data_IF_615147214659
#
_entry.id   IF_615147214659
#
_cell.length_a   1.000
_cell.length_b   1.000
_cell.length_c   1.000
_cell.angle_alpha   90.00
_cell.angle_beta   90.00
_cell.angle_gamma   90.00
#
_symmetry.space_group_name_H-M   'P 1'
#
loop_
_entity.id
_entity.type
_entity.pdbx_description
1 polymer ?
#
# COMPACT_ATOMS: atom_id res chain seq x y z
N UNK A 1 -20.60 -43.16 -58.67
CA UNK A 1 -20.01 -44.35 -58.31
C UNK A 1 -18.99 -44.11 -58.09
N UNK A 2 -18.27 -44.43 -56.71
CA UNK A 2 -19.31 -45.18 -55.48
C UNK A 2 -18.65 -44.41 -54.21
N UNK A 3 -19.09 -43.86 -52.89
CA UNK A 3 -18.98 -43.82 -51.90
C UNK A 3 -17.45 -44.19 -51.50
N UNK A 4 -17.03 -43.54 -50.55
CA UNK A 4 -16.60 -43.80 -48.94
C UNK A 4 -16.53 -43.23 -47.95
N UNK A 5 -17.34 -42.85 -46.89
CA UNK A 5 -17.09 -42.76 -45.07
C UNK A 5 -16.85 -41.88 -44.93
N UNK A 6 -17.84 -41.00 -44.12
CA UNK A 6 -17.98 -40.65 -42.81
C UNK A 6 -16.97 -41.02 -41.99
N UNK A 7 -16.46 -40.03 -41.18
CA UNK A 7 -16.18 -40.55 -40.00
C UNK A 7 -15.99 -39.67 -38.93
N UNK A 8 -17.35 -39.60 -37.97
CA UNK A 8 -18.05 -38.61 -37.18
C UNK A 8 -16.92 -38.74 -35.95
N UNK A 9 -15.75 -38.30 -35.96
CA UNK A 9 -15.23 -37.94 -34.49
C UNK A 9 -15.67 -37.08 -33.62
N UNK A 10 -16.71 -37.60 -32.77
CA UNK A 10 -16.95 -37.75 -31.44
C UNK A 10 -15.70 -37.11 -30.53
N UNK A 11 -15.73 -35.90 -30.57
CA UNK A 11 -15.05 -35.09 -29.70
C UNK A 11 -15.80 -35.32 -28.21
N UNK A 12 -15.66 -36.40 -27.30
CA UNK A 12 -16.02 -36.19 -26.09
C UNK A 12 -15.56 -34.76 -25.27
N UNK A 13 -16.49 -34.28 -24.99
CA UNK A 13 -16.24 -32.86 -24.79
C UNK A 13 -16.86 -33.38 -23.07
N UNK A 14 -15.43 -34.13 -22.38
CA UNK A 14 -15.15 -34.47 -20.96
C UNK A 14 -15.37 -32.80 -20.63
N UNK A 15 -16.87 -32.17 -19.95
CA UNK A 15 -16.47 -31.23 -18.61
C UNK A 15 -15.23 -31.79 -17.46
N UNK A 16 -14.21 -31.30 -17.61
CA UNK A 16 -13.47 -30.68 -16.27
C UNK A 16 -14.80 -29.69 -16.31
N UNK A 17 -15.69 -29.62 -15.27
CA UNK A 17 -16.40 -28.34 -14.70
C UNK A 17 -15.72 -29.05 -13.29
N UNK A 18 -14.12 -28.36 -13.39
CA UNK A 18 -13.48 -28.18 -12.08
C UNK A 18 -14.39 -26.63 -11.51
N UNK A 19 -14.91 -27.56 -10.42
CA UNK A 19 -15.38 -26.52 -8.87
C UNK A 19 -13.88 -25.54 -8.49
N UNK A 20 -13.80 -24.55 -9.64
CA UNK A 20 -13.27 -23.36 -9.62
C UNK A 20 -14.23 -22.76 -7.97
N UNK A 21 -13.78 -23.45 -6.77
CA UNK A 21 -14.11 -22.50 -5.93
C UNK A 21 -14.05 -21.05 -5.76
N UNK A 22 -14.62 -19.93 -5.70
CA UNK A 22 -13.91 -19.08 -6.10
C UNK A 22 -12.83 -18.72 -4.61
N UNK A 23 -11.74 -18.62 -5.08
CA UNK A 23 -10.96 -18.20 -4.06
C UNK A 23 -11.57 -16.71 -3.51
N UNK A 24 -11.24 -17.33 -1.93
CA UNK A 24 -11.95 -16.00 -1.14
C UNK A 24 -11.34 -14.82 -1.39
N UNK A 25 -12.54 -14.09 -1.25
CA UNK A 25 -12.01 -12.83 -2.20
C UNK A 25 -11.41 -12.15 -0.89
N UNK A 26 -10.42 -11.72 -0.52
CA UNK A 26 -8.92 -11.71 0.79
C UNK A 26 -9.78 -10.26 0.64
N UNK A 27 -11.20 -10.70 2.16
CA UNK A 27 -11.64 -9.29 2.50
C UNK A 27 -11.01 -7.79 2.92
N UNK A 28 -9.78 -7.61 2.89
CA UNK A 28 -9.26 -6.36 3.35
C UNK A 28 -8.30 -6.01 2.73
N UNK A 29 -9.34 -5.39 1.71
CA UNK A 29 -8.67 -4.34 0.84
C UNK A 29 -8.99 -3.23 1.29
N UNK A 30 -8.02 -2.26 1.75
CA UNK A 30 -8.42 -0.74 2.27
C UNK A 30 -9.29 -0.21 1.32
N UNK A 31 -10.39 0.47 1.84
CA UNK A 31 -10.67 1.71 0.84
C UNK A 31 -10.16 3.04 1.10
N UNK A 32 -9.43 3.15 -0.02
CA UNK A 32 -8.82 4.71 -0.39
C UNK A 32 -9.72 5.62 -1.49
N UNK A 33 -10.59 4.74 -2.17
CA UNK A 33 -11.86 5.52 -2.80
C UNK A 33 -12.19 7.37 -2.86
N UNK A 34 -12.54 7.41 -1.14
CA UNK A 34 -12.86 8.88 -1.01
C UNK A 34 -11.48 9.94 -0.15
N UNK A 35 -10.56 8.94 -1.03
CA UNK A 35 -9.24 9.73 -0.18
C UNK A 35 -8.56 10.92 -1.65
N UNK A 36 -8.64 12.06 -0.33
CA UNK A 36 -8.38 13.37 -1.38
C UNK A 36 -6.91 13.63 -0.83
N UNK A 37 -5.48 14.06 -1.75
CA UNK A 37 -4.21 13.60 -1.60
C UNK A 37 -3.65 15.09 -1.73
N UNK A 38 -3.19 16.02 -1.00
CA UNK A 38 -2.60 17.35 -1.03
C UNK A 38 -1.44 17.01 -1.85
N UNK A 39 -0.77 16.29 -2.74
CA UNK A 39 0.61 16.38 -3.54
C UNK A 39 1.77 17.40 -3.15
N UNK A 40 0.99 18.77 -3.40
CA UNK A 40 1.81 19.63 -3.49
C UNK A 40 2.48 20.40 -2.08
N UNK A 41 1.48 19.72 -1.07
CA UNK A 41 1.27 20.04 0.60
C UNK A 41 2.66 19.56 1.17
N UNK A 42 2.14 17.94 0.46
CA UNK A 42 3.05 16.78 1.29
C UNK A 42 4.81 17.43 0.50
N UNK A 43 4.78 17.41 -0.70
CA UNK A 43 6.23 17.86 -1.53
C UNK A 43 7.05 18.67 -0.67
N UNK A 44 5.99 20.32 -0.48
CA UNK A 44 6.78 21.13 -0.08
C UNK A 44 7.23 21.36 1.48
N UNK A 45 6.07 20.82 1.94
CA UNK A 45 6.96 20.40 3.69
C UNK A 45 7.99 19.11 3.70
N UNK A 46 8.06 18.47 2.66
CA UNK A 46 9.10 17.22 2.71
C UNK A 46 10.39 18.23 2.37
N UNK A 47 10.71 18.99 1.14
CA UNK A 47 11.62 20.07 0.31
C UNK A 47 12.38 20.85 1.25
N UNK A 48 11.18 21.60 1.98
CA UNK A 48 11.32 22.30 2.85
C UNK A 48 11.86 22.70 4.78
N UNK A 49 11.64 21.64 4.95
CA UNK A 49 11.80 20.81 6.20
C UNK A 49 12.88 19.59 6.33
N UNK A 50 12.54 18.51 5.40
CA UNK A 50 13.59 17.23 5.35
C UNK A 50 14.88 17.36 4.83
N UNK A 51 16.21 17.25 5.79
CA UNK A 51 16.46 16.22 6.68
C UNK A 51 16.35 16.22 7.59
N UNK A 52 16.41 17.41 8.57
CA UNK A 52 16.91 17.83 10.17
C UNK A 52 16.07 18.29 11.16
N UNK A 53 15.12 18.50 10.90
CA UNK A 53 14.15 18.55 11.97
C UNK A 53 12.45 18.11 12.13
N UNK A 54 11.78 18.03 13.06
CA UNK A 54 10.78 17.56 13.28
C UNK A 54 9.79 17.35 12.03
N UNK A 55 8.51 16.72 11.61
CA UNK A 55 7.95 16.93 10.34
C UNK A 55 6.81 17.88 11.85
N UNK A 56 6.83 19.17 10.53
CA UNK A 56 5.84 19.77 10.50
C UNK A 56 4.54 19.46 11.13
N UNK A 57 4.14 20.73 11.62
CA UNK A 57 2.42 20.13 11.95
C UNK A 57 1.67 19.74 10.79
N UNK A 58 1.76 20.33 9.76
CA UNK A 58 1.28 20.55 8.61
C UNK A 58 1.36 19.12 7.60
N UNK A 59 2.50 18.78 7.95
CA UNK A 59 2.84 17.08 7.20
C UNK A 59 2.34 16.62 8.52
N UNK A 60 2.46 16.13 9.03
CA UNK A 60 2.42 15.57 10.34
C UNK A 60 0.30 15.41 10.05
N UNK A 61 -0.17 16.54 10.20
CA UNK A 61 -2.20 16.47 9.92
C UNK A 61 -2.13 15.68 8.47
N UNK A 62 -1.34 16.08 7.52
CA UNK A 62 -1.83 15.43 6.20
C UNK A 62 -1.86 14.11 5.64
N UNK A 63 -0.86 13.26 6.40
CA UNK A 63 -0.11 12.51 6.76
C UNK A 63 -1.24 11.07 7.45
N UNK A 64 -1.32 11.96 8.92
CA UNK A 64 -2.27 11.15 9.60
C UNK A 64 -3.65 11.33 9.47
N UNK A 65 -4.18 12.04 8.55
CA UNK A 65 -5.68 12.25 8.50
C UNK A 65 -5.71 10.71 7.38
N UNK A 66 -5.00 10.95 6.68
CA UNK A 66 -4.93 9.52 5.24
C UNK A 66 -4.76 8.47 5.98
N UNK A 67 -3.43 8.15 6.86
CA UNK A 67 -3.19 7.04 7.41
C UNK A 67 -4.84 6.89 8.71
N UNK A 68 -5.30 7.86 9.11
CA UNK A 68 -5.99 7.42 10.39
C UNK A 68 -7.36 6.15 9.74
N UNK A 69 -8.28 6.08 8.19
CA UNK A 69 -8.31 5.42 7.83
C UNK A 69 -8.49 4.14 7.18
N UNK A 70 -7.24 3.69 8.14
CA UNK A 70 -7.07 2.45 7.82
C UNK A 70 -6.61 1.76 8.74
N UNK A 71 -7.91 1.41 9.29
CA UNK A 71 -7.66 0.08 10.80
C UNK A 71 -7.06 -0.90 10.27
N UNK A 72 -6.34 -1.51 11.88
CA UNK A 72 -5.64 -2.49 11.34
C UNK A 72 -6.08 -3.66 11.51
N UNK A 73 -5.88 -5.08 10.70
CA UNK A 73 -6.26 -6.39 10.35
C UNK A 73 -5.51 -7.38 10.36
N UNK A 74 -4.73 -7.90 11.65
CA UNK A 74 -3.99 -8.92 11.77
C UNK A 74 -4.50 -10.37 11.82
N UNK A 75 -3.14 -11.17 10.56
CA UNK A 75 -3.39 -12.33 10.86
C UNK A 75 -2.37 -12.69 10.97
N UNK A 76 -2.27 -14.31 11.24
CA UNK A 76 -1.09 -15.24 11.36
C UNK A 76 0.15 -14.62 11.20
N UNK A 77 0.16 -14.11 9.54
CA UNK A 77 1.24 -13.83 9.27
C UNK A 77 1.87 -12.46 8.76
N UNK A 78 1.07 -11.49 9.45
CA UNK A 78 0.94 -9.92 9.99
C UNK A 78 0.26 -9.96 11.01
N UNK A 79 0.84 -9.98 12.58
CA UNK A 79 0.05 -9.73 13.86
C UNK A 79 0.23 -8.07 14.14
N UNK A 80 0.72 -7.53 13.37
CA UNK A 80 0.25 -5.92 13.37
C UNK A 80 -0.91 -5.35 12.67
N UNK A 81 -1.46 -5.88 11.40
CA UNK A 81 -2.29 -6.15 10.80
C UNK A 81 -1.91 -4.15 9.52
N UNK A 82 -1.01 -4.20 9.43
CA UNK A 82 -0.76 -3.22 8.84
C UNK A 82 0.04 -3.20 7.13
N UNK A 83 0.32 -3.94 6.48
CA UNK A 83 1.04 -4.51 5.83
C UNK A 83 -0.01 -3.79 4.82
N UNK A 84 -0.84 -4.52 4.15
CA UNK A 84 -1.95 -4.36 2.94
C UNK A 84 -2.39 -2.32 3.36
N UNK A 85 -2.63 -2.25 4.34
CA UNK A 85 -2.72 -0.65 4.64
C UNK A 85 -1.29 0.09 4.25
N UNK A 86 -0.61 0.40 4.56
CA UNK A 86 0.90 0.35 3.96
C UNK A 86 1.15 0.37 2.38
N UNK A 87 1.10 -0.19 2.09
CA UNK A 87 0.99 -0.59 0.55
C UNK A 87 -0.20 -0.07 -0.38
N UNK A 88 -1.45 0.40 0.09
CA UNK A 88 -2.40 0.89 -0.24
C UNK A 88 -2.14 1.86 -0.02
N UNK A 89 -1.68 2.85 1.14
CA UNK A 89 -0.82 4.59 1.50
C UNK A 89 0.28 4.45 0.68
N UNK A 90 0.49 3.71 -0.10
CA UNK A 90 1.94 4.18 -0.59
C UNK A 90 1.96 3.75 -2.17
N UNK A 91 0.58 2.99 -2.50
CA UNK A 91 0.16 3.47 -4.02
C UNK A 91 -0.84 4.23 -3.92
N UNK A 92 -1.99 4.45 -3.08
CA UNK A 92 -2.73 5.92 -3.53
C UNK A 92 -1.98 7.15 -3.59
N UNK A 93 -0.89 7.51 -2.63
CA UNK A 93 0.00 8.76 -2.96
C UNK A 93 0.56 8.63 -4.76
N UNK A 94 1.32 7.46 -5.00
CA UNK A 94 1.66 7.30 -6.10
C UNK A 94 0.93 7.39 -7.43
N UNK A 95 -0.72 7.08 -7.13
CA UNK A 95 -1.35 7.03 -8.14
C UNK A 95 -1.64 8.75 -8.21
N UNK A 96 -2.39 9.85 -7.34
CA UNK A 96 -2.25 10.76 -7.15
C UNK A 96 -1.39 11.62 -7.22
N UNK A 97 -0.13 11.18 -6.67
CA UNK A 97 1.45 12.20 -7.01
C UNK A 97 2.10 12.13 -7.91
N UNK A 98 1.90 10.93 -9.10
CA UNK A 98 2.90 10.52 -9.84
C UNK A 98 3.51 11.65 -10.96
N UNK A 99 3.08 12.85 -10.87
CA UNK A 99 3.68 13.90 -11.97
C UNK A 99 4.74 15.08 -10.99
N UNK A 100 4.41 14.39 -9.25
CA UNK A 100 5.18 14.97 -8.47
C UNK A 100 6.50 14.70 -7.53
N UNK A 101 6.10 13.30 -7.04
CA UNK A 101 6.88 12.50 -6.15
C UNK A 101 6.63 10.85 -6.22
N UNK A 102 7.88 10.24 -6.16
CA UNK A 102 7.59 8.64 -5.77
C UNK A 102 7.90 8.26 -4.48
N UNK A 103 6.81 7.55 -3.72
CA UNK A 103 7.09 6.90 -2.95
C UNK A 103 7.08 5.34 -3.25
N UNK A 104 8.02 4.45 -1.67
CA UNK A 104 8.45 3.45 -1.93
C UNK A 104 8.50 2.86 -0.55
N UNK A 105 7.58 1.59 -0.20
CA UNK A 105 7.66 0.93 1.04
C UNK A 105 9.12 -0.25 1.38
N UNK A 106 9.81 1.06 2.27
CA UNK A 106 11.25 0.81 2.04
C UNK A 106 11.36 -0.57 3.25
N UNK A 107 10.76 -0.60 4.15
CA UNK A 107 10.70 -1.81 5.50
C UNK A 107 9.29 -1.44 6.40
N UNK A 108 8.73 -2.53 6.45
CA UNK A 108 7.66 -3.15 7.23
C UNK A 108 7.65 -3.43 8.57
N UNK A 109 6.94 -2.41 9.81
CA UNK A 109 7.69 -3.00 10.90
C UNK A 109 8.92 -3.36 11.24
N UNK A 110 9.72 -2.96 10.77
CA UNK A 110 11.14 -3.41 11.51
C UNK A 110 12.12 -2.78 11.81
N UNK A 111 11.89 -1.80 12.32
CA UNK A 111 12.11 -0.93 13.79
C UNK A 111 11.77 -1.57 15.28
N UNK A 112 12.55 -1.70 16.14
CA UNK A 112 12.67 -2.19 17.55
C UNK A 112 11.43 -2.47 18.48
N UNK A 113 11.50 -3.45 19.29
CA UNK A 113 10.41 -4.37 20.18
C UNK A 113 9.76 -3.38 20.80
N UNK A 114 9.08 -3.01 20.84
CA UNK A 114 7.98 -1.73 21.55
C UNK A 114 7.24 -0.69 21.02
N UNK A 115 8.13 -0.68 19.20
CA UNK A 115 6.97 0.54 18.89
C UNK A 115 7.52 0.19 17.12
N UNK A 116 6.86 -0.61 16.38
CA UNK A 116 6.91 -1.30 15.56
C UNK A 116 6.87 -0.14 15.07
N UNK A 117 7.98 0.20 13.44
CA UNK A 117 7.61 1.60 12.77
C UNK A 117 7.84 0.90 11.27
N UNK A 118 7.75 1.35 10.36
CA UNK A 118 7.76 0.99 9.18
C UNK A 118 8.36 2.20 8.35
N UNK A 119 8.65 1.65 7.49
CA UNK A 119 10.11 3.11 6.49
C UNK A 119 9.21 3.27 5.63
N UNK A 120 8.79 4.58 5.05
CA UNK A 120 8.52 4.84 3.65
C UNK A 120 9.57 5.95 3.01
N UNK A 121 9.80 5.86 1.69
CA UNK A 121 10.79 6.65 1.18
C UNK A 121 10.31 7.21 -0.11
N UNK A 122 10.45 9.04 0.66
CA UNK A 122 9.94 9.30 -0.67
C UNK A 122 11.09 10.10 -1.64
N UNK A 123 11.03 10.06 -2.74
CA UNK A 123 12.10 10.59 -3.98
C UNK A 123 11.25 11.32 -4.90
N UNK A 124 11.98 12.45 -5.32
CA UNK A 124 11.63 13.13 -6.30
C UNK A 124 12.69 14.15 -7.02
N UNK A 125 13.17 14.40 -8.12
CA UNK A 125 14.01 15.04 -8.97
C UNK A 125 14.88 15.75 -8.02
N UNK A 126 14.40 16.66 -6.89
CA UNK A 126 14.88 17.94 -6.67
C UNK A 126 15.39 17.79 -5.34
N UNK A 127 15.52 16.74 -5.19
CA UNK A 127 16.56 15.90 -3.74
C UNK A 127 17.36 14.71 -4.13
N UNK A 128 18.47 14.55 -4.39
CA UNK A 128 19.48 13.40 -4.03
C UNK A 128 19.45 12.44 -3.47
N UNK A 129 19.50 12.94 -2.04
CA UNK A 129 18.47 11.38 -0.80
C UNK A 129 17.45 11.50 -0.84
N UNK A 130 16.76 10.43 -0.34
CA UNK A 130 15.40 9.77 -0.33
C UNK A 130 14.99 10.58 1.23
N UNK A 131 14.18 10.77 1.51
CA UNK A 131 13.70 11.33 2.82
C UNK A 131 13.04 10.24 3.15
N UNK A 132 12.84 9.66 4.55
CA UNK A 132 12.94 8.64 5.08
C UNK A 132 11.07 9.05 5.84
N UNK A 133 10.17 8.83 5.70
CA UNK A 133 8.98 8.65 6.50
C UNK A 133 8.59 7.42 7.17
N UNK A 134 9.05 7.91 8.76
CA UNK A 134 8.80 7.15 9.40
C UNK A 134 7.23 6.83 10.08
N UNK A 135 6.67 5.41 9.84
CA UNK A 135 5.35 5.35 10.54
C UNK A 135 5.11 4.57 11.28
N UNK A 136 4.61 4.37 12.49
CA UNK A 136 4.29 3.81 13.05
C UNK A 136 3.65 3.13 13.43
N UNK A 137 3.46 1.81 13.34
CA UNK A 137 2.51 0.62 12.94
C UNK A 137 2.27 -0.19 13.75
N UNK A 138 1.80 0.23 15.45
CA UNK A 138 0.88 -0.31 16.00
C UNK A 138 0.21 -1.35 15.95
N UNK A 139 0.92 -2.76 16.68
CA UNK A 139 -0.59 -4.19 17.14
C UNK A 139 -1.72 -3.54 17.60
N UNK A 140 -2.73 -3.89 16.82
CA UNK A 140 -4.32 -3.89 17.01
C UNK A 140 -4.46 -2.38 17.31
N UNK A 141 -3.71 -0.99 17.13
CA UNK A 141 -3.59 0.55 16.95
C UNK A 141 -3.68 0.96 15.55
N UNK A 142 -4.43 2.32 15.35
CA UNK A 142 -4.15 2.70 14.41
C UNK A 142 -2.73 3.52 13.86
N UNK A 143 -2.49 3.22 12.32
CA UNK A 143 -1.24 3.92 11.91
C UNK A 143 -0.98 5.73 12.32
N UNK A 144 -0.07 6.06 12.43
CA UNK A 144 0.54 7.20 12.42
C UNK A 144 2.11 7.46 11.61
N UNK A 145 2.17 9.02 11.35
CA UNK A 145 3.62 9.39 11.20
C UNK A 145 4.57 9.66 12.89
N UNK A 146 5.41 9.06 12.76
CA UNK A 146 6.00 9.41 14.07
C UNK A 146 6.76 10.83 14.18
N UNK A 147 6.81 11.42 15.42
CA UNK A 147 7.67 12.54 15.34
C UNK A 147 8.80 12.09 15.64
N UNK A 148 8.98 12.57 14.77
CA UNK A 148 11.08 12.60 14.75
C UNK A 148 11.76 13.43 15.84
N UNK A 149 11.36 12.80 17.26
CA UNK A 149 11.94 13.23 18.87
C UNK A 149 13.64 13.81 18.51
#
# INVERSE_FOLDING_TARGET
>A
MPYSKSILVTLLLTGLLACIKPTPIDKNIPDTSSWIVHCETIKKELLDHAPSEPYTEVLSSEINRLLKRLPPYPTDTDPTGHLENLKAFVAELNLQCEAVFEMELGCYACLEPGNTASMVYYKTSEISDPVILKIITPAGKPMRLAKND
#
